data_IF_193622605631
#
_entry.id   IF_193622605631
#
_cell.length_a   1.000
_cell.length_b   1.000
_cell.length_c   1.000
_cell.angle_alpha   90.00
_cell.angle_beta   90.00
_cell.angle_gamma   90.00
#
_symmetry.space_group_name_H-M   'P 1'
#
loop_
_entity.id
_entity.type
_entity.pdbx_description
1 polymer ?
#
# COMPACT_ATOMS: atom_id res chain seq x y z
N UNK A 1 14.11 3.93 -41.35
CA UNK A 1 12.99 3.62 -40.84
C UNK A 1 13.08 2.95 -39.42
N UNK A 2 12.09 4.23 -38.81
CA UNK A 2 12.89 4.64 -37.11
C UNK A 2 12.77 3.75 -36.84
N UNK A 3 13.44 3.73 -35.59
CA UNK A 3 13.73 2.37 -34.61
C UNK A 3 12.34 2.68 -33.43
N UNK A 4 11.66 2.05 -33.47
CA UNK A 4 10.91 1.13 -31.81
C UNK A 4 11.23 2.12 -30.50
N UNK A 5 10.88 2.72 -29.84
CA UNK A 5 10.64 3.06 -28.83
C UNK A 5 8.94 3.19 -28.12
N UNK A 6 8.16 1.77 -28.20
CA UNK A 6 7.35 1.78 -27.42
C UNK A 6 7.81 2.22 -25.80
N UNK A 7 8.00 3.44 -25.43
CA UNK A 7 7.03 4.21 -24.45
C UNK A 7 5.87 3.51 -23.71
N UNK A 8 5.96 2.44 -23.56
CA UNK A 8 5.13 1.72 -22.02
C UNK A 8 5.14 2.47 -21.00
N UNK A 9 4.62 3.41 -20.84
CA UNK A 9 5.14 3.65 -19.43
C UNK A 9 3.97 2.62 -18.95
N UNK A 10 4.67 1.44 -18.39
CA UNK A 10 4.65 0.56 -16.92
C UNK A 10 4.57 1.71 -16.06
N UNK A 11 2.76 1.93 -15.88
CA UNK A 11 2.45 2.09 -15.00
C UNK A 11 2.99 1.27 -13.78
N UNK A 12 3.40 1.30 -12.90
CA UNK A 12 4.07 0.47 -11.89
C UNK A 12 2.60 0.31 -11.02
N UNK A 13 2.03 -1.35 -11.91
CA UNK A 13 0.76 -1.75 -10.78
C UNK A 13 1.38 -1.75 -9.57
N UNK A 14 0.93 -0.82 -8.72
CA UNK A 14 0.78 -0.86 -7.23
C UNK A 14 -0.23 -2.01 -7.25
N UNK A 15 1.35 -3.13 -6.74
CA UNK A 15 0.32 -4.69 -6.36
C UNK A 15 0.26 -4.65 -5.32
N UNK A 16 -1.10 -4.59 -4.64
CA UNK A 16 -1.76 -5.01 -3.75
C UNK A 16 -1.07 -6.59 -2.87
N UNK A 17 -0.45 -5.97 -2.02
CA UNK A 17 0.64 -7.30 -0.78
C UNK A 17 -0.57 -7.57 0.01
N UNK A 18 -1.32 -6.84 0.84
CA UNK A 18 -1.65 -6.84 2.05
C UNK A 18 -2.90 -5.89 1.54
N UNK A 19 -4.49 -6.83 3.08
CA UNK A 19 -5.43 -5.53 3.34
C UNK A 19 -5.40 -5.21 4.71
N UNK A 20 -5.74 -4.25 5.04
CA UNK A 20 -5.75 -3.52 5.81
C UNK A 20 -7.31 -4.09 7.15
N UNK A 21 -6.58 -4.98 7.63
CA UNK A 21 -7.84 -5.55 8.94
C UNK A 21 -8.85 -4.35 9.27
N UNK A 22 -8.29 -3.48 9.65
CA UNK A 22 -9.10 -2.61 10.37
C UNK A 22 -9.78 -1.17 9.60
N UNK A 23 -9.16 -0.64 8.45
CA UNK A 23 -10.03 -0.14 7.44
C UNK A 23 -10.59 -1.29 6.21
N UNK A 24 -10.22 -1.96 5.81
CA UNK A 24 -10.28 -2.49 4.52
C UNK A 24 -9.27 -2.27 3.48
N UNK A 25 -8.18 -1.03 3.96
CA UNK A 25 -7.73 -0.70 2.78
C UNK A 25 -6.75 -1.55 2.01
N UNK A 26 -6.43 -1.33 0.74
CA UNK A 26 -5.74 -2.33 0.30
C UNK A 26 -3.96 -1.39 0.64
N UNK A 27 -2.92 -2.37 1.10
CA UNK A 27 -1.60 -2.10 0.91
C UNK A 27 -0.74 -2.87 -0.14
N UNK A 28 -0.48 -1.55 -0.96
CA UNK A 28 0.10 -1.99 -1.84
C UNK A 28 2.04 -2.06 -1.44
N UNK A 29 2.30 -2.57 -2.65
CA UNK A 29 3.92 -3.33 -2.97
C UNK A 29 4.91 -1.37 -2.62
N UNK A 30 5.19 -1.48 -1.73
CA UNK A 30 5.77 0.10 -1.51
C UNK A 30 5.31 1.23 -0.74
N UNK A 31 4.14 0.85 0.40
CA UNK A 31 3.07 1.35 1.13
C UNK A 31 3.67 0.78 2.42
N UNK A 32 3.58 1.79 3.53
CA UNK A 32 4.21 1.64 4.88
C UNK A 32 2.85 1.08 5.59
N UNK A 33 3.21 -0.86 5.84
CA UNK A 33 2.04 -0.92 6.82
C UNK A 33 2.87 -1.99 8.05
N UNK A 34 1.75 -2.06 9.28
CA UNK A 34 2.18 -2.37 10.09
C UNK A 34 1.82 -4.00 10.20
N UNK A 35 2.39 -5.12 10.30
CA UNK A 35 2.16 -6.54 10.90
C UNK A 35 2.10 -6.88 12.17
N UNK A 36 0.52 -7.10 12.86
CA UNK A 36 0.43 -7.20 14.45
C UNK A 36 -0.08 -8.54 14.29
N UNK A 37 0.06 -9.80 14.77
CA UNK A 37 -0.45 -10.77 15.36
C UNK A 37 -1.43 -11.77 13.64
N UNK A 38 -0.67 -11.57 13.04
CA UNK A 38 -1.35 -11.98 11.41
C UNK A 38 -1.77 -11.24 10.88
N UNK A 39 -2.23 -10.03 11.37
CA UNK A 39 -3.41 -8.67 10.94
C UNK A 39 -2.11 -7.44 10.63
N UNK A 40 -2.53 -7.06 8.78
CA UNK A 40 -2.16 -5.92 8.30
C UNK A 40 -2.85 -4.37 8.56
N UNK A 41 -1.82 -3.63 8.70
CA UNK A 41 -2.79 -2.72 9.20
C UNK A 41 -2.05 -1.33 8.58
N UNK A 42 -2.60 -0.33 8.22
CA UNK A 42 -1.97 0.60 7.39
C UNK A 42 -1.49 1.29 8.50
N UNK A 43 -0.62 2.66 8.06
CA UNK A 43 -0.26 3.18 8.59
C UNK A 43 -0.99 4.50 9.04
N UNK A 44 -2.22 4.67 8.44
CA UNK A 44 -3.51 5.86 8.46
C UNK A 44 -4.10 5.16 9.94
N UNK A 45 -4.15 4.44 9.76
CA UNK A 45 -5.39 3.31 11.02
C UNK A 45 -4.10 3.29 12.10
N UNK A 46 -3.18 3.07 12.12
CA UNK A 46 -1.93 2.68 13.42
C UNK A 46 -1.63 4.33 13.51
N UNK A 47 -1.91 5.33 13.07
CA UNK A 47 -1.69 6.81 13.27
C UNK A 47 -2.69 7.66 13.91
N UNK A 48 -3.75 7.25 13.37
CA UNK A 48 -5.35 7.67 14.21
C UNK A 48 -5.33 6.69 15.29
N UNK A 49 -4.55 5.46 15.95
CA UNK A 49 -4.75 5.22 17.32
C UNK A 49 -3.74 5.58 18.10
N UNK A 50 -2.60 6.24 17.77
CA UNK A 50 -1.83 7.35 18.33
C UNK A 50 -2.53 8.46 19.12
N UNK A 51 -3.09 9.06 17.84
CA UNK A 51 -4.11 10.49 18.16
C UNK A 51 -5.07 10.23 19.04
N UNK A 52 -5.90 8.80 19.41
CA UNK A 52 -6.90 9.03 20.07
C UNK A 52 -6.58 8.67 21.74
N UNK A 53 -5.41 8.82 21.96
CA UNK A 53 -4.75 9.00 22.88
C UNK A 53 -4.36 9.81 23.74
N UNK A 54 -4.81 10.87 23.18
CA UNK A 54 -5.00 12.42 24.22
C UNK A 54 -6.43 13.08 24.53
#
# INVERSE_FOLDING_TARGET
MECMYDYRHENPTTKQIYECADCGYGIFLGDAYYEINDVFICEDCMEQYKKECE
#
